data_IF_905513252485
#
_entry.id   IF_905513252485
#
_cell.length_a   1.000
_cell.length_b   1.000
_cell.length_c   1.000
_cell.angle_alpha   90.00
_cell.angle_beta   90.00
_cell.angle_gamma   90.00
#
_symmetry.space_group_name_H-M   'P 1'
#
loop_
_entity.id
_entity.type
_entity.pdbx_description
1 polymer ?
#
# COMPACT_ATOMS: atom_id res chain seq x y z
N UNK A 1 -32.74 -36.29 31.53
CA UNK A 1 -33.62 -35.45 30.20
C UNK A 1 -32.40 -34.90 29.19
N UNK A 2 -32.76 -36.11 28.11
CA UNK A 2 -31.52 -35.84 27.18
C UNK A 2 -32.64 -34.98 26.02
N UNK A 3 -32.20 -33.67 25.24
CA UNK A 3 -33.05 -33.39 24.58
C UNK A 3 -32.60 -34.11 23.31
N UNK A 4 -33.83 -35.03 22.80
CA UNK A 4 -33.23 -35.21 21.37
C UNK A 4 -33.15 -33.74 20.12
N UNK A 5 -32.34 -33.67 19.35
CA UNK A 5 -32.31 -32.56 18.06
C UNK A 5 -33.41 -33.31 17.31
N UNK A 6 -34.36 -32.18 17.03
CA UNK A 6 -35.60 -32.06 16.27
C UNK A 6 -34.75 -31.83 15.14
N UNK A 7 -34.76 -32.94 14.35
CA UNK A 7 -34.69 -32.82 12.80
C UNK A 7 -35.39 -31.57 12.05
N UNK A 8 -35.12 -30.89 11.29
CA UNK A 8 -35.87 -29.85 10.59
C UNK A 8 -37.15 -30.73 9.73
N UNK A 9 -37.70 -30.07 9.50
CA UNK A 9 -38.70 -30.72 8.23
C UNK A 9 -38.36 -30.11 7.01
N UNK A 10 -39.29 -31.09 6.26
CA UNK A 10 -39.20 -30.84 4.57
C UNK A 10 -38.91 -29.15 4.62
N UNK A 11 -40.02 -28.25 5.28
CA UNK A 11 -40.98 -27.23 4.51
C UNK A 11 -40.19 -26.40 5.43
N UNK A 12 -39.08 -26.33 6.13
CA UNK A 12 -38.18 -25.57 7.24
C UNK A 12 -37.07 -25.68 6.26
N UNK A 13 -36.47 -26.74 5.57
CA UNK A 13 -35.67 -26.96 4.21
C UNK A 13 -35.53 -25.70 3.36
N UNK A 14 -36.66 -25.98 2.68
CA UNK A 14 -37.12 -25.13 1.89
C UNK A 14 -37.71 -24.04 2.11
N UNK A 15 -37.75 -23.57 3.50
CA UNK A 15 -37.76 -21.97 3.90
C UNK A 15 -36.34 -21.30 3.76
N UNK A 16 -35.74 -22.28 4.34
CA UNK A 16 -34.13 -21.87 4.88
C UNK A 16 -33.79 -21.62 3.01
N UNK A 17 -33.46 -22.48 2.20
CA UNK A 17 -33.00 -22.33 1.22
C UNK A 17 -33.48 -21.39 -0.24
N UNK A 18 -34.86 -21.18 0.71
CA UNK A 18 -35.80 -19.98 -0.29
C UNK A 18 -34.98 -18.42 0.34
N UNK A 19 -34.34 -18.65 2.07
CA UNK A 19 -34.02 -17.24 2.31
C UNK A 19 -32.87 -17.51 2.38
N UNK A 20 -31.96 -18.49 2.28
CA UNK A 20 -30.67 -17.83 1.43
C UNK A 20 -30.25 -17.43 0.38
N UNK A 21 -30.96 -18.33 -0.85
CA UNK A 21 -31.28 -17.33 -2.30
C UNK A 21 -31.60 -15.94 -2.38
N UNK A 22 -32.25 -15.56 -1.34
CA UNK A 22 -33.21 -13.86 -1.36
C UNK A 22 -31.95 -13.41 -0.89
N UNK A 23 -30.97 -13.36 -0.01
CA UNK A 23 -29.91 -12.60 1.07
C UNK A 23 -28.65 -12.98 -0.01
N UNK A 24 -28.39 -14.30 -1.10
CA UNK A 24 -27.57 -14.21 -1.76
C UNK A 24 -27.99 -13.24 -3.22
N UNK A 25 -29.43 -13.40 -3.51
CA UNK A 25 -29.27 -12.47 -4.90
C UNK A 25 -29.21 -10.97 -4.23
N UNK A 26 -29.89 -10.26 -3.11
CA UNK A 26 -29.57 -8.95 -2.37
C UNK A 26 -27.83 -8.11 -2.54
N UNK A 27 -27.02 -9.45 -1.67
CA UNK A 27 -25.36 -9.05 -2.05
C UNK A 27 -24.80 -9.09 -3.41
N UNK A 28 -25.20 -9.49 -4.26
CA UNK A 28 -25.33 -9.41 -5.86
C UNK A 28 -25.27 -8.60 -6.08
N UNK A 29 -26.74 -7.78 -6.29
CA UNK A 29 -27.33 -6.73 -6.34
C UNK A 29 -26.34 -5.40 -6.26
N UNK A 30 -26.33 -5.64 -4.37
CA UNK A 30 -25.19 -4.86 -3.77
C UNK A 30 -23.83 -4.43 -4.13
N UNK A 31 -23.53 -5.78 -5.03
CA UNK A 31 -22.04 -5.71 -5.03
C UNK A 31 -21.78 -5.11 -6.69
N UNK A 32 -22.97 -5.44 -7.57
CA UNK A 32 -23.12 -4.69 -9.09
C UNK A 32 -23.18 -3.30 -8.58
N UNK A 33 -23.88 -2.97 -7.95
CA UNK A 33 -24.01 -1.41 -7.62
C UNK A 33 -23.05 -0.64 -7.27
N UNK A 34 -22.07 -1.16 -6.46
CA UNK A 34 -20.86 -0.59 -5.67
C UNK A 34 -20.09 -0.68 -6.60
N UNK A 35 -20.01 -1.73 -7.90
CA UNK A 35 -18.89 -1.72 -8.54
C UNK A 35 -19.21 -0.87 -9.95
N UNK A 36 -20.94 -0.66 -9.70
CA UNK A 36 -20.74 0.64 -11.12
C UNK A 36 -20.68 2.08 -10.96
N UNK A 37 -20.67 2.04 -9.38
CA UNK A 37 -20.18 3.50 -8.91
C UNK A 37 -18.80 3.91 -8.44
N UNK A 38 -18.12 2.45 -8.64
CA UNK A 38 -16.60 2.37 -8.13
C UNK A 38 -15.83 3.70 -8.84
N UNK A 39 -15.88 3.63 -10.24
CA UNK A 39 -14.99 4.42 -10.98
C UNK A 39 -15.24 5.74 -10.43
N UNK A 40 -16.88 6.37 -10.55
CA UNK A 40 -16.93 7.98 -10.15
C UNK A 40 -16.06 8.35 -8.84
N UNK A 41 -16.75 7.60 -7.91
CA UNK A 41 -16.29 7.75 -6.14
C UNK A 41 -14.80 7.72 -6.52
N UNK A 42 -14.07 6.53 -7.22
CA UNK A 42 -12.58 6.72 -6.91
C UNK A 42 -12.15 8.14 -8.20
N UNK A 43 -12.39 8.60 -9.09
CA UNK A 43 -12.11 9.73 -10.04
C UNK A 43 -12.39 10.71 -8.72
N UNK A 44 -13.73 11.27 -7.84
CA UNK A 44 -13.69 12.31 -6.90
C UNK A 44 -12.87 12.18 -5.88
N UNK A 45 -12.39 10.58 -5.27
CA UNK A 45 -11.35 11.31 -4.17
C UNK A 45 -10.41 10.99 -4.44
N UNK A 46 -8.98 11.17 -5.75
CA UNK A 46 -8.57 11.58 -6.32
C UNK A 46 -8.19 12.71 -6.10
N UNK A 47 -9.20 13.16 -6.64
CA UNK A 47 -9.43 14.77 -7.16
C UNK A 47 -9.16 15.50 -5.61
N UNK A 48 -10.03 15.35 -4.71
CA UNK A 48 -9.65 15.71 -3.54
C UNK A 48 -8.77 15.03 -2.64
N UNK A 49 -7.58 14.29 -2.89
CA UNK A 49 -6.29 13.88 -2.37
C UNK A 49 -5.26 14.65 -2.99
N UNK A 50 -5.25 15.30 -4.06
CA UNK A 50 -4.87 16.16 -5.16
C UNK A 50 -4.70 17.15 -4.75
N UNK A 51 -5.83 17.70 -4.38
CA UNK A 51 -6.07 18.90 -3.56
C UNK A 51 -5.53 19.16 -2.51
N UNK A 52 -5.72 17.95 -1.19
CA UNK A 52 -5.22 18.08 -0.23
C UNK A 52 -3.90 18.24 -0.25
N UNK A 53 -2.88 17.11 -0.83
CA UNK A 53 -1.76 17.79 -1.11
C UNK A 53 -1.24 18.40 -1.52
N UNK A 54 -1.75 19.66 -2.50
CA UNK A 54 -1.13 20.77 -2.69
C UNK A 54 -1.31 21.80 -1.72
N UNK A 55 -2.27 21.78 -0.87
CA UNK A 55 -2.52 22.37 0.19
C UNK A 55 -1.38 22.18 1.62
N UNK A 56 -1.10 20.98 1.60
CA UNK A 56 -0.44 20.27 2.69
C UNK A 56 1.04 20.80 2.25
N UNK A 57 1.79 20.60 0.80
CA UNK A 57 2.96 20.89 0.22
C UNK A 57 2.81 22.67 0.28
N UNK A 58 2.19 23.19 0.86
CA UNK A 58 2.05 24.85 0.80
C UNK A 58 2.10 25.69 2.15
N UNK A 59 1.35 24.50 2.44
CA UNK A 59 1.40 24.69 4.34
C UNK A 59 2.18 24.56 5.24
N UNK A 60 2.93 23.23 4.87
CA UNK A 60 3.63 22.19 5.50
C UNK A 60 5.32 21.81 4.75
N UNK A 61 5.71 22.79 4.24
CA UNK A 61 7.32 22.56 3.40
C UNK A 61 8.20 21.57 3.80
N UNK A 62 8.87 20.31 3.45
CA UNK A 62 9.39 19.76 3.58
C UNK A 62 10.74 20.39 4.88
N UNK A 63 11.18 21.70 4.43
CA UNK A 63 12.27 22.81 4.95
C UNK A 63 11.63 23.00 6.15
N UNK A 64 10.70 22.72 6.70
CA UNK A 64 10.16 23.16 8.43
C UNK A 64 10.24 22.12 9.23
N UNK A 65 10.41 20.48 8.45
CA UNK A 65 10.70 18.74 9.04
C UNK A 65 11.79 18.83 9.59
N UNK A 66 12.72 19.28 9.21
CA UNK A 66 13.65 19.45 9.99
C UNK A 66 14.96 20.10 10.07
N UNK A 67 15.85 19.60 11.20
CA UNK A 67 16.68 20.73 11.87
C UNK A 67 18.13 20.80 11.43
N UNK A 68 18.72 21.85 11.28
CA UNK A 68 20.04 21.95 10.98
C UNK A 68 20.93 22.07 12.50
N UNK A 69 21.92 20.73 12.84
CA UNK A 69 22.67 20.21 13.81
C UNK A 69 24.10 20.03 13.45
N UNK A 70 24.88 21.20 14.39
CA UNK A 70 26.14 21.35 14.66
C UNK A 70 27.48 19.66 14.30
N UNK A 71 28.12 19.26 13.57
CA UNK A 71 29.18 18.27 14.13
C UNK A 71 30.06 18.77 14.34
N UNK A 72 30.68 17.77 15.56
CA UNK A 72 31.82 18.32 16.03
C UNK A 72 32.42 16.85 15.82
N UNK A 73 34.40 17.21 15.56
CA UNK A 73 34.93 15.63 15.76
C UNK A 73 34.95 15.42 17.15
N UNK A 74 34.88 13.97 17.04
CA UNK A 74 35.22 13.01 18.13
C UNK A 74 36.33 13.34 19.32
N UNK A 75 37.30 13.94 18.59
CA UNK A 75 38.96 13.96 18.93
C UNK A 75 39.43 15.28 19.77
N UNK A 76 38.63 16.76 18.54
CA UNK A 76 38.92 17.75 18.81
C UNK A 76 37.94 18.62 19.62
N UNK A 77 36.60 17.86 19.79
CA UNK A 77 35.29 18.99 19.59
C UNK A 77 34.92 20.33 19.17
N UNK A 78 35.83 20.63 17.75
CA UNK A 78 35.58 21.37 16.79
C UNK A 78 34.77 21.22 16.29
N UNK A 79 34.23 22.37 15.80
CA UNK A 79 33.12 22.49 14.75
C UNK A 79 33.30 22.00 13.57
N UNK A 80 33.12 20.83 13.00
CA UNK A 80 33.45 20.44 11.50
C UNK A 80 32.10 20.63 10.24
N UNK A 81 31.12 20.56 10.88
CA UNK A 81 29.94 21.60 9.69
C UNK A 81 28.69 21.18 10.39
N UNK A 82 27.59 21.47 9.48
CA UNK A 82 26.11 21.09 9.69
C UNK A 82 25.32 20.11 9.32
N UNK A 83 25.11 19.31 9.58
CA UNK A 83 24.11 18.50 9.49
C UNK A 83 22.86 18.79 9.23
N UNK A 84 21.89 18.40 8.26
CA UNK A 84 20.42 18.22 8.58
C UNK A 84 19.30 16.91 8.64
N UNK A 85 19.06 17.24 9.58
CA UNK A 85 18.08 16.16 10.45
C UNK A 85 16.42 16.27 10.58
N UNK A 86 16.08 14.98 9.99
CA UNK A 86 14.62 15.13 10.00
C UNK A 86 13.88 14.77 11.06
N UNK A 87 12.97 15.61 11.72
CA UNK A 87 12.56 15.23 12.86
C UNK A 87 11.55 14.28 13.12
N UNK A 88 11.34 13.17 13.93
CA UNK A 88 10.70 11.65 14.28
C UNK A 88 9.14 12.00 13.55
N UNK A 89 8.64 13.00 14.20
CA UNK A 89 7.12 13.54 13.06
C UNK A 89 7.22 13.98 11.73
N UNK A 90 8.29 14.80 11.44
CA UNK A 90 8.43 15.19 9.92
C UNK A 90 8.44 14.16 9.25
N UNK A 91 9.12 12.72 9.52
CA UNK A 91 9.68 11.72 8.58
C UNK A 91 8.50 10.64 8.74
N UNK A 92 7.99 10.54 9.99
CA UNK A 92 6.96 9.89 9.76
C UNK A 92 5.02 10.38 9.36
N UNK A 93 5.40 11.77 9.25
CA UNK A 93 4.14 12.32 8.44
C UNK A 93 4.30 12.32 6.59
N UNK A 94 5.73 12.48 6.04
CA UNK A 94 6.00 12.43 5.10
C UNK A 94 6.16 10.92 4.35
N UNK A 95 6.54 10.05 5.11
CA UNK A 95 6.52 8.72 4.98
C UNK A 95 5.24 7.88 4.61
N UNK A 96 4.18 8.40 5.65
CA UNK A 96 2.77 8.15 5.86
C UNK A 96 2.06 8.72 4.41
N UNK A 97 2.57 10.06 3.64
CA UNK A 97 1.88 10.63 2.66
C UNK A 97 2.69 9.48 1.28
N UNK A 98 3.73 9.48 1.31
CA UNK A 98 4.37 8.57 0.29
C UNK A 98 3.94 7.24 0.10
N UNK A 99 3.43 7.07 1.28
CA UNK A 99 3.07 5.00 1.32
C UNK A 99 1.74 5.23 0.40
N UNK A 100 0.77 6.59 0.77
CA UNK A 100 -0.71 6.17 0.01
C UNK A 100 -0.47 7.15 -1.11
N UNK A 101 0.96 7.76 -1.54
CA UNK A 101 0.94 7.97 -3.19
C UNK A 101 1.30 6.89 -3.81
N UNK A 102 1.97 6.04 -3.13
CA UNK A 102 2.77 4.48 -4.12
C UNK A 102 1.63 3.76 -3.53
N UNK A 103 0.61 3.52 -3.19
CA UNK A 103 -0.59 2.49 -3.03
C UNK A 103 -1.04 3.03 -3.81
N UNK A 104 -1.57 3.93 -4.15
CA UNK A 104 -2.55 4.91 -4.92
C UNK A 104 -2.20 4.94 -6.74
N UNK A 105 -0.36 4.59 -7.01
CA UNK A 105 -0.05 4.76 -8.33
C UNK A 105 -0.58 2.84 -8.50
N UNK A 106 -0.30 2.42 -7.50
CA UNK A 106 -0.34 0.77 -7.71
C UNK A 106 0.66 -0.04 -8.78
N UNK A 107 0.49 -0.41 -9.72
CA UNK A 107 0.80 -1.15 -10.70
C UNK A 107 1.80 -0.09 -11.81
N UNK A 108 1.21 1.39 -12.08
CA UNK A 108 1.04 2.58 -12.99
C UNK A 108 2.79 2.58 -12.53
N UNK A 109 3.57 2.26 -13.96
CA UNK A 109 4.60 2.39 -13.55
C UNK A 109 5.21 3.89 -13.64
N UNK A 110 4.39 4.66 -14.90
CA UNK A 110 4.59 6.20 -15.06
C UNK A 110 4.21 6.97 -13.78
N UNK A 111 2.66 6.24 -13.27
CA UNK A 111 2.87 7.37 -11.84
C UNK A 111 3.58 6.50 -10.56
N UNK A 112 4.19 5.65 -10.64
CA UNK A 112 5.36 5.15 -9.33
C UNK A 112 6.44 6.38 -9.49
N UNK A 113 6.82 6.73 -10.90
CA UNK A 113 8.22 7.67 -11.30
C UNK A 113 7.43 8.99 -10.77
N UNK A 114 6.41 10.00 -11.48
CA UNK A 114 6.28 10.77 -11.20
C UNK A 114 5.81 11.25 -9.77
N UNK A 115 5.50 10.24 -8.63
CA UNK A 115 5.16 10.40 -7.09
C UNK A 115 6.91 10.06 -7.05
N UNK A 116 7.43 9.56 -7.22
CA UNK A 116 9.42 9.56 -6.86
C UNK A 116 10.13 10.72 -7.24
N UNK A 117 9.96 11.60 -8.77
CA UNK A 117 10.18 12.81 -8.89
C UNK A 117 9.74 13.53 -8.38
N UNK A 118 8.74 13.67 -8.06
CA UNK A 118 7.63 14.73 -7.09
C UNK A 118 8.45 15.25 -5.47
N UNK A 119 8.72 13.85 -4.80
CA UNK A 119 9.16 13.49 -3.67
C UNK A 119 10.86 14.27 -3.65
N UNK A 120 11.50 13.51 -4.48
CA UNK A 120 12.51 14.33 -5.05
C UNK A 120 13.45 15.56 -5.41
N UNK A 121 11.89 16.18 -5.65
CA UNK A 121 12.04 17.74 -6.23
C UNK A 121 11.76 18.43 -4.94
N UNK A 122 10.77 18.15 -4.28
CA UNK A 122 10.68 18.96 -3.03
C UNK A 122 11.37 18.72 -1.52
N UNK A 123 12.38 17.82 -2.07
CA UNK A 123 13.63 17.31 -1.18
C UNK A 123 14.93 17.82 -1.93
N UNK A 124 14.64 19.17 -2.80
CA UNK A 124 15.60 19.40 -3.80
C UNK A 124 16.67 18.32 -3.79
N UNK A 125 16.87 17.40 -4.34
CA UNK A 125 17.94 15.78 -4.15
C UNK A 125 18.16 15.04 -3.01
N UNK A 126 17.46 15.34 -2.08
CA UNK A 126 18.54 15.24 -1.32
C UNK A 126 18.08 13.79 -1.03
N UNK A 127 19.07 12.82 -1.59
CA UNK A 127 18.73 11.28 -1.03
C UNK A 127 18.96 10.39 0.28
N UNK A 128 20.03 11.56 1.51
CA UNK A 128 19.27 10.83 2.61
C UNK A 128 18.28 11.29 3.26
N UNK A 129 17.66 12.41 2.73
CA UNK A 129 16.43 12.73 3.70
C UNK A 129 15.30 11.82 3.15
N UNK A 130 15.46 11.40 1.85
CA UNK A 130 14.54 10.85 1.02
C UNK A 130 14.29 9.17 1.33
N UNK A 131 15.64 8.72 1.73
CA UNK A 131 15.97 7.31 2.45
C UNK A 131 14.84 7.60 4.14
N UNK A 132 14.62 8.69 4.68
CA UNK A 132 14.23 8.21 5.88
C UNK A 132 13.15 8.47 5.56
N UNK A 133 12.10 9.38 4.64
CA UNK A 133 10.63 9.43 3.80
C UNK A 133 10.45 7.17 3.37
N UNK A 134 11.07 7.02 2.97
CA UNK A 134 10.73 5.91 2.17
C UNK A 134 10.71 4.80 3.31
N UNK A 135 11.87 4.95 4.25
CA UNK A 135 11.56 3.86 5.18
C UNK A 135 10.90 3.98 5.78
N UNK A 136 9.93 5.37 6.10
CA UNK A 136 8.99 5.82 6.89
C UNK A 136 7.50 5.23 6.53
N UNK A 137 7.50 5.14 5.03
CA UNK A 137 6.96 5.11 4.20
C UNK A 137 6.41 3.22 3.88
N UNK A 138 7.46 2.56 3.96
CA UNK A 138 7.77 1.23 4.16
C UNK A 138 7.15 0.82 5.80
N UNK A 139 7.43 1.27 6.54
CA UNK A 139 7.04 0.36 7.79
C UNK A 139 5.41 1.35 7.92
N UNK A 140 4.69 2.28 7.46
CA UNK A 140 3.54 1.99 6.97
C UNK A 140 2.62 1.25 6.77
N UNK A 141 3.20 0.98 5.59
CA UNK A 141 2.42 -0.03 4.67
C UNK A 141 2.84 -1.11 5.67
N UNK A 142 3.65 -1.95 5.90
CA UNK A 142 3.74 -2.90 6.30
C UNK A 142 3.21 -3.16 8.11
N UNK A 143 2.87 -1.74 8.58
CA UNK A 143 2.44 -2.19 10.29
C UNK A 143 0.99 -2.01 9.88
N UNK A 144 0.27 -1.00 8.91
CA UNK A 144 -0.74 -0.11 9.21
C UNK A 144 -1.48 -0.73 8.37
N UNK A 145 -1.22 -0.89 6.66
CA UNK A 145 -2.00 -0.68 5.48
C UNK A 145 -2.00 -2.62 4.95
N UNK A 146 -1.05 -3.12 5.19
CA UNK A 146 -0.95 -4.59 4.83
C UNK A 146 -1.78 -5.64 5.34
N UNK A 147 -1.48 -5.51 6.75
CA UNK A 147 -2.20 -6.26 7.65
C UNK A 147 -3.85 -5.89 7.63
N UNK A 148 -4.37 -4.66 7.84
CA UNK A 148 -5.63 -4.15 7.70
C UNK A 148 -6.65 -5.03 6.47
N UNK A 149 -5.60 -4.77 5.03
CA UNK A 149 -5.91 -5.12 3.74
C UNK A 149 -6.29 -7.22 4.52
N UNK A 150 -4.79 -7.81 4.60
CA UNK A 150 -5.18 -8.97 4.73
C UNK A 150 -6.32 -9.22 5.90
N UNK A 151 -6.48 -8.88 6.30
CA UNK A 151 -7.39 -8.70 7.50
C UNK A 151 -9.14 -9.24 6.60
N UNK A 152 -9.19 -8.04 5.94
CA UNK A 152 -10.39 -7.92 5.35
C UNK A 152 -10.41 -8.70 4.45
N UNK A 153 -9.15 -9.06 3.81
CA UNK A 153 -9.54 -10.48 2.96
C UNK A 153 -9.97 -11.49 3.27
N UNK A 154 -9.51 -12.03 4.79
CA UNK A 154 -9.73 -13.37 5.57
C UNK A 154 -10.59 -13.45 6.03
N UNK A 155 -11.77 -11.99 6.29
CA UNK A 155 -12.98 -12.18 7.08
C UNK A 155 -13.79 -11.41 6.11
N UNK A 156 -13.70 -11.15 5.18
CA UNK A 156 -15.06 -10.46 4.69
C UNK A 156 -15.09 -11.31 2.94
N UNK A 157 -13.56 -11.59 2.76
CA UNK A 157 -13.82 -12.28 1.04
C UNK A 157 -13.52 -13.90 1.35
N UNK A 158 -13.39 -14.56 2.86
CA UNK A 158 -12.96 -15.62 3.10
C UNK A 158 -11.56 -16.43 2.05
N UNK A 159 -10.50 -15.34 2.06
CA UNK A 159 -9.71 -15.80 1.06
C UNK A 159 -8.64 -16.13 2.25
N UNK A 160 -8.68 -17.28 2.95
CA UNK A 160 -7.28 -17.31 3.79
C UNK A 160 -6.02 -17.87 3.01
N UNK A 161 -5.79 -17.84 2.13
CA UNK A 161 -4.49 -18.25 1.49
C UNK A 161 -3.23 -17.11 1.08
N UNK A 162 -4.13 -16.02 0.96
CA UNK A 162 -3.38 -14.42 0.74
C UNK A 162 -2.27 -14.23 1.43
N UNK A 163 -2.25 -14.54 3.07
CA UNK A 163 -1.02 -14.65 3.75
C UNK A 163 -0.20 -15.99 3.37
N UNK A 164 -0.47 -16.84 2.99
CA UNK A 164 0.34 -17.84 2.39
C UNK A 164 0.92 -17.68 1.23
N UNK A 165 0.22 -17.08 0.52
CA UNK A 165 1.08 -16.25 -0.63
C UNK A 165 2.40 -15.72 -1.08
N UNK A 166 1.56 -14.48 0.13
CA UNK A 166 2.79 -13.78 0.44
C UNK A 166 4.50 -14.34 0.84
N UNK A 167 4.15 -15.20 1.89
CA UNK A 167 5.04 -15.94 2.47
C UNK A 167 5.97 -16.59 1.22
N UNK A 168 5.03 -17.23 0.45
CA UNK A 168 5.77 -17.99 -0.65
C UNK A 168 6.29 -16.98 -1.72
N UNK A 169 5.80 -15.55 -1.56
CA UNK A 169 6.47 -14.66 -3.22
C UNK A 169 7.83 -14.49 -2.10
N UNK A 170 7.64 -13.80 -0.74
CA UNK A 170 9.19 -14.07 -0.07
C UNK A 170 9.78 -14.87 -0.36
N UNK A 171 9.43 -16.31 0.17
CA UNK A 171 11.14 -17.18 -0.40
C UNK A 171 11.44 -17.08 -1.88
N UNK A 172 10.27 -16.89 -3.05
CA UNK A 172 10.96 -17.02 -4.28
C UNK A 172 11.38 -15.91 -4.48
N UNK A 173 11.07 -14.71 -3.98
CA UNK A 173 12.29 -13.57 -3.79
C UNK A 173 13.64 -13.72 -3.78
N UNK A 174 13.99 -14.31 -2.42
CA UNK A 174 15.15 -14.76 -2.21
C UNK A 174 15.75 -16.00 -2.61
N UNK A 175 15.17 -16.95 -3.27
CA UNK A 175 15.43 -18.08 -4.35
C UNK A 175 16.25 -16.91 -5.67
N UNK A 176 15.23 -16.54 -6.48
CA UNK A 176 15.70 -15.96 -7.40
C UNK A 176 17.10 -15.15 -7.41
N UNK A 177 17.70 -15.55 -8.87
CA UNK A 177 19.41 -14.79 -8.43
C UNK A 177 19.07 -13.92 -9.77
N UNK A 178 19.77 -12.98 -9.38
CA UNK A 178 19.96 -11.51 -10.54
C UNK A 178 20.39 -11.95 -12.05
N UNK A 179 20.66 -13.48 -12.46
CA UNK A 179 21.25 -13.99 -13.79
C UNK A 179 19.68 -14.56 -14.13
N UNK A 180 18.50 -14.64 -13.60
CA UNK A 180 17.58 -15.70 -14.17
C UNK A 180 16.59 -14.91 -14.56
N UNK A 181 16.20 -13.44 -14.24
CA UNK A 181 15.62 -12.78 -14.98
C UNK A 181 15.41 -11.84 -15.64
N UNK A 182 17.13 -11.65 -16.07
CA UNK A 182 17.87 -10.71 -16.79
C UNK A 182 17.23 -11.00 -18.57
N UNK A 183 17.08 -12.26 -18.94
CA UNK A 183 16.11 -12.37 -20.48
C UNK A 183 14.90 -12.55 -19.83
N UNK A 184 14.19 -11.58 -20.04
CA UNK A 184 12.85 -11.21 -20.49
C UNK A 184 12.43 -12.11 -21.83
N UNK A 185 10.78 -12.56 -22.23
CA UNK A 185 10.36 -13.39 -23.31
C UNK A 185 10.41 -11.95 -24.36
N UNK A 186 11.59 -11.72 -24.94
CA UNK A 186 12.01 -11.08 -25.82
C UNK A 186 12.96 -11.25 -26.92
N UNK A 187 13.70 -12.09 -26.81
CA UNK A 187 14.75 -12.63 -27.87
C UNK A 187 14.49 -13.96 -28.37
N UNK A 188 13.52 -14.25 -28.73
CA UNK A 188 13.27 -15.40 -29.78
C UNK A 188 12.84 -15.17 -30.69
N UNK A 189 13.83 -13.68 -31.04
CA UNK A 189 12.79 -13.81 -32.99
C UNK A 189 14.31 -15.01 -33.59
N UNK A 190 13.10 -15.69 -33.90
CA UNK A 190 13.32 -16.28 -35.50
C UNK A 190 13.99 -16.60 -36.04
N UNK A 191 14.93 -17.88 -36.30
CA UNK A 191 15.63 -18.12 -36.82
C UNK A 191 16.02 -19.38 -37.21
N UNK A 192 14.70 -19.82 -38.32
CA UNK A 192 14.59 -20.46 -39.26
C UNK A 192 15.17 -20.48 -40.38
N UNK A 193 16.55 -20.94 -40.71
CA UNK A 193 17.03 -21.74 -41.49
C UNK A 193 18.19 -22.67 -41.50
#
# INVERSE_FOLDING_TARGET
MTTNPTNPSLEDIDLLSTTATEILRRRIEQIDRDRGHQPEFLAMAREDADTARREALAAEPWADCWKAIPMTDAGTGEMTGMMALPTINGKELWGARAAFDFLDAGEDREKIEEVLSRYFSALDGNTEHLFFIFSAALCTIAEHVVPAMLDKLEHDASDYRSRVMLADAAANAWRTRVGDDLCGPGDQESGEK
#
